data_IF_660580319245
#
_entry.id   IF_660580319245
#
_cell.length_a   1.000
_cell.length_b   1.000
_cell.length_c   1.000
_cell.angle_alpha   90.00
_cell.angle_beta   90.00
_cell.angle_gamma   90.00
#
_symmetry.space_group_name_H-M   'P 1'
#
loop_
_entity.id
_entity.type
_entity.pdbx_description
1 polymer ?
#
# COMPACT_ATOMS: atom_id res chain seq x y z
N UNK A 1 50.32 -51.27 -3.23
CA UNK A 1 49.88 -52.23 -4.38
C UNK A 1 48.33 -52.41 -4.56
N UNK A 2 47.79 -52.25 -5.93
CA UNK A 2 48.04 -51.24 -6.70
C UNK A 2 47.08 -50.87 -7.24
N UNK A 3 46.98 -50.05 -8.64
CA UNK A 3 47.42 -48.40 -9.15
C UNK A 3 46.52 -47.31 -9.81
N UNK A 4 47.54 -46.61 -10.26
CA UNK A 4 47.34 -45.71 -11.57
C UNK A 4 46.37 -45.09 -12.45
N UNK A 5 46.25 -43.93 -12.58
CA UNK A 5 46.71 -43.70 -13.89
C UNK A 5 46.12 -41.82 -14.44
N UNK A 6 47.70 -41.43 -14.81
CA UNK A 6 47.88 -40.02 -15.44
C UNK A 6 47.21 -40.04 -16.72
N UNK A 7 46.68 -38.88 -16.67
CA UNK A 7 46.67 -38.09 -18.32
C UNK A 7 46.97 -37.01 -18.18
N UNK A 8 48.03 -36.15 -19.20
CA UNK A 8 48.55 -34.88 -19.42
C UNK A 8 47.80 -34.42 -20.27
N UNK A 9 48.06 -32.68 -20.26
CA UNK A 9 47.99 -31.86 -21.13
C UNK A 9 47.09 -31.57 -22.21
N UNK A 10 45.96 -30.33 -21.97
CA UNK A 10 45.68 -30.03 -22.99
C UNK A 10 46.20 -28.21 -23.54
N UNK A 11 46.73 -28.00 -24.44
CA UNK A 11 47.23 -27.07 -25.23
C UNK A 11 46.12 -25.88 -25.77
N UNK A 12 46.33 -24.82 -25.20
CA UNK A 12 44.49 -23.69 -26.27
C UNK A 12 45.60 -23.29 -27.54
N UNK A 13 44.42 -23.79 -28.43
CA UNK A 13 44.80 -23.35 -29.50
C UNK A 13 43.45 -21.80 -29.80
N UNK A 14 44.25 -20.91 -30.51
CA UNK A 14 43.84 -19.43 -31.00
C UNK A 14 42.88 -19.67 -31.78
N UNK A 15 41.67 -18.73 -31.68
CA UNK A 15 41.08 -18.41 -32.99
C UNK A 15 41.59 -17.64 -34.05
N UNK A 16 41.54 -17.95 -34.93
CA UNK A 16 41.69 -17.33 -36.36
C UNK A 16 41.28 -18.15 -37.83
N UNK A 17 40.10 -17.40 -37.89
CA UNK A 17 39.95 -17.75 -39.92
C UNK A 17 38.55 -18.45 -39.89
N UNK A 18 37.55 -18.45 -39.99
CA UNK A 18 37.05 -18.13 -41.73
C UNK A 18 35.51 -18.34 -41.79
N UNK A 19 35.13 -17.70 -42.78
CA UNK A 19 34.18 -17.68 -43.47
C UNK A 19 33.15 -16.31 -43.03
N UNK A 20 32.74 -15.23 -43.85
CA UNK A 20 32.44 -15.21 -45.27
C UNK A 20 31.22 -14.56 -45.80
N UNK A 21 31.14 -13.49 -45.97
CA UNK A 21 30.53 -12.67 -46.04
C UNK A 21 30.05 -12.62 -47.34
N UNK A 22 28.76 -12.66 -48.03
CA UNK A 22 28.15 -12.89 -49.59
C UNK A 22 27.17 -11.72 -49.22
N UNK A 23 27.20 -10.83 -50.11
CA UNK A 23 26.15 -9.73 -50.10
C UNK A 23 24.62 -10.07 -50.88
N UNK A 24 23.55 -10.14 -50.19
CA UNK A 24 22.37 -9.52 -50.94
C UNK A 24 21.51 -8.62 -50.48
N UNK A 25 21.40 -7.44 -51.46
CA UNK A 25 19.87 -6.06 -51.55
C UNK A 25 18.79 -7.09 -51.49
N UNK A 26 17.91 -7.08 -51.16
CA UNK A 26 17.07 -6.12 -51.49
C UNK A 26 15.73 -6.05 -50.57
N UNK A 27 15.04 -4.41 -50.49
CA UNK A 27 13.63 -4.41 -50.20
C UNK A 27 12.65 -4.43 -48.93
N UNK A 28 12.64 -4.18 -48.33
CA UNK A 28 11.64 -3.68 -47.41
C UNK A 28 11.53 -2.07 -47.01
N UNK A 29 11.78 -1.09 -48.01
CA UNK A 29 10.86 0.11 -47.82
C UNK A 29 9.73 0.54 -48.37
N UNK A 30 8.68 0.14 -48.85
CA UNK A 30 7.52 1.15 -49.05
C UNK A 30 6.94 0.76 -48.51
N UNK A 31 6.60 -0.48 -47.18
CA UNK A 31 5.18 -0.42 -46.60
C UNK A 31 4.42 0.18 -45.18
N UNK A 32 5.94 1.11 -44.61
CA UNK A 32 5.61 1.58 -43.58
C UNK A 32 5.30 2.93 -43.71
N UNK A 33 5.66 4.07 -44.87
CA UNK A 33 4.82 5.04 -44.94
C UNK A 33 3.12 5.34 -45.13
N UNK A 34 2.74 4.20 -45.45
CA UNK A 34 0.99 4.53 -46.21
C UNK A 34 0.31 4.27 -44.99
N UNK A 35 1.03 3.33 -44.12
CA UNK A 35 -0.20 3.03 -42.93
C UNK A 35 -0.10 4.39 -42.18
N UNK A 36 0.79 4.97 -42.16
CA UNK A 36 0.86 6.59 -40.68
C UNK A 36 0.08 7.59 -41.75
N UNK A 37 -0.29 7.78 -42.43
CA UNK A 37 -1.22 8.82 -43.17
C UNK A 37 -2.58 8.59 -43.22
N UNK A 38 -3.23 7.30 -43.18
CA UNK A 38 -4.57 6.49 -43.07
C UNK A 38 -4.70 7.02 -41.48
N UNK A 39 -4.01 6.34 -40.48
CA UNK A 39 -4.93 6.79 -39.00
C UNK A 39 -4.65 8.40 -38.59
N UNK A 40 -4.08 8.94 -39.04
CA UNK A 40 -3.60 10.52 -38.88
C UNK A 40 -5.74 11.24 -39.92
N UNK A 41 -6.38 10.58 -41.12
CA UNK A 41 -7.41 11.63 -41.49
C UNK A 41 -8.30 10.83 -40.65
N UNK A 42 -8.78 9.45 -39.89
CA UNK A 42 -9.52 9.41 -39.23
C UNK A 42 -10.02 10.06 -37.72
N UNK A 43 -8.85 10.29 -37.50
CA UNK A 43 -8.88 10.88 -36.10
C UNK A 43 -9.58 12.35 -35.82
N UNK A 44 -9.07 13.62 -37.01
CA UNK A 44 -9.60 14.76 -36.88
C UNK A 44 -11.18 14.96 -36.70
N UNK A 45 -11.76 14.25 -38.09
CA UNK A 45 -13.19 13.78 -37.93
C UNK A 45 -14.61 13.66 -36.99
N UNK A 46 -13.79 13.35 -36.19
CA UNK A 46 -14.13 13.00 -34.75
C UNK A 46 -14.23 14.03 -33.75
N UNK A 47 -13.60 14.94 -33.92
CA UNK A 47 -13.52 15.87 -32.41
C UNK A 47 -14.31 17.19 -33.44
N UNK A 48 -14.85 17.23 -34.51
CA UNK A 48 -15.56 18.39 -34.95
C UNK A 48 -17.03 18.56 -34.86
N UNK A 49 -17.62 17.32 -35.14
CA UNK A 49 -19.00 16.76 -34.49
C UNK A 49 -19.17 16.70 -33.15
N UNK A 50 -18.51 17.36 -32.32
CA UNK A 50 -18.94 17.47 -30.30
C UNK A 50 -18.63 18.92 -29.84
N UNK A 51 -18.64 19.69 -30.81
CA UNK A 51 -18.49 21.18 -30.58
C UNK A 51 -20.05 21.97 -30.87
N UNK A 52 -20.85 21.07 -31.49
CA UNK A 52 -21.55 22.48 -31.74
C UNK A 52 -22.99 21.87 -31.63
N UNK A 53 -23.38 21.19 -30.56
CA UNK A 53 -24.59 21.13 -29.11
C UNK A 53 -24.38 20.96 -27.69
N UNK A 54 -24.39 22.33 -27.18
CA UNK A 54 -24.28 23.25 -26.42
C UNK A 54 -24.70 24.75 -25.95
N UNK A 55 -25.33 25.29 -26.67
CA UNK A 55 -25.98 26.65 -25.90
C UNK A 55 -27.64 26.91 -26.56
N UNK A 56 -28.20 26.16 -25.41
CA UNK A 56 -29.49 26.72 -25.20
C UNK A 56 -30.02 26.39 -23.56
N UNK A 57 -30.03 27.90 -23.54
CA UNK A 57 -30.42 28.59 -22.13
C UNK A 57 -32.01 27.90 -21.15
N UNK A 58 -31.92 27.68 -20.12
CA UNK A 58 -33.13 27.21 -19.92
C UNK A 58 -33.72 28.24 -19.50
N UNK A 59 -34.66 28.66 -19.99
CA UNK A 59 -35.88 29.12 -19.22
C UNK A 59 -36.12 29.98 -17.77
N UNK A 60 -35.96 31.11 -17.19
CA UNK A 60 -36.12 31.62 -16.00
C UNK A 60 -37.55 30.85 -15.85
N UNK A 61 -37.99 29.63 -14.83
CA UNK A 61 -39.42 29.77 -14.29
C UNK A 61 -39.49 30.51 -12.75
N UNK A 62 -40.65 31.25 -12.25
CA UNK A 62 -40.76 31.77 -11.22
C UNK A 62 -40.58 31.07 -9.84
N UNK A 63 -40.35 31.80 -8.60
CA UNK A 63 -39.93 31.40 -7.22
C UNK A 63 -41.33 30.71 -6.93
N UNK A 64 -41.68 29.81 -6.29
CA UNK A 64 -42.78 29.12 -5.34
C UNK A 64 -42.18 29.52 -3.68
N UNK A 65 -42.85 30.42 -3.14
CA UNK A 65 -42.95 30.57 -1.78
C UNK A 65 -42.84 29.23 -0.77
N UNK A 66 -41.88 28.72 -0.06
CA UNK A 66 -42.21 27.58 1.07
C UNK A 66 -43.42 28.22 2.17
N UNK A 67 -44.37 26.61 1.83
CA UNK A 67 -45.35 26.60 2.52
C UNK A 67 -45.07 26.22 4.17
N UNK A 68 -45.41 27.12 5.17
CA UNK A 68 -45.14 27.08 6.70
C UNK A 68 -45.95 25.36 7.25
N UNK A 69 -44.66 24.50 7.62
CA UNK A 69 -44.89 23.13 8.10
C UNK A 69 -45.32 23.71 9.29
N UNK A 70 -46.27 23.06 10.03
CA UNK A 70 -46.82 23.65 11.87
C UNK A 70 -46.14 22.44 12.33
N UNK A 71 -45.09 23.26 13.61
CA UNK A 71 -44.78 22.40 15.07
C UNK A 71 -46.17 21.58 14.94
N UNK A 72 -45.78 20.55 15.59
CA UNK A 72 -46.92 19.33 16.53
C UNK A 72 -45.65 18.72 17.95
N UNK A 73 -45.41 18.99 18.66
CA UNK A 73 -44.67 18.54 20.01
C UNK A 73 -45.66 16.96 20.19
N UNK A 74 -45.08 15.76 20.40
CA UNK A 74 -45.54 15.01 21.40
C UNK A 74 -44.05 14.66 22.10
N UNK A 75 -44.15 14.97 23.35
CA UNK A 75 -44.00 13.99 24.86
C UNK A 75 -43.10 12.90 24.57
N UNK A 76 -42.57 13.10 25.56
CA UNK A 76 -42.04 12.13 26.12
C UNK A 76 -42.41 10.61 26.81
N UNK A 77 -41.76 9.31 26.67
CA UNK A 77 -41.79 8.29 27.33
C UNK A 77 -40.49 8.17 27.87
N UNK A 78 -39.90 7.86 29.03
CA UNK A 78 -38.62 7.43 29.35
C UNK A 78 -38.72 5.90 29.75
N UNK A 79 -37.80 4.95 28.67
CA UNK A 79 -37.59 3.64 29.49
C UNK A 79 -36.06 4.02 29.30
N UNK A 80 -35.29 3.28 30.31
CA UNK A 80 -33.77 3.65 30.90
C UNK A 80 -33.14 2.73 29.87
N UNK A 81 -32.02 2.94 30.34
CA UNK A 81 -30.40 2.00 30.15
C UNK A 81 -30.21 1.08 28.99
N UNK A 82 -29.37 1.90 28.30
CA UNK A 82 -28.53 1.61 27.76
C UNK A 82 -27.06 2.10 28.00
N UNK A 83 -25.70 1.23 28.33
CA UNK A 83 -24.27 1.94 28.67
C UNK A 83 -24.33 2.71 27.97
N UNK A 84 -23.93 3.83 28.88
CA UNK A 84 -22.94 4.60 28.28
C UNK A 84 -21.57 4.38 27.98
N UNK A 85 -21.05 4.33 26.35
CA UNK A 85 -19.84 3.86 25.74
C UNK A 85 -18.81 4.97 26.64
N UNK A 86 -18.09 5.23 27.08
CA UNK A 86 -17.21 5.72 27.49
C UNK A 86 -16.60 6.26 26.16
N UNK A 87 -16.54 7.37 25.45
CA UNK A 87 -15.68 7.75 24.51
C UNK A 87 -14.29 8.15 25.15
N UNK A 88 -13.16 7.64 24.32
CA UNK A 88 -11.32 8.07 24.96
C UNK A 88 -11.51 9.45 25.16
N UNK A 89 -10.49 9.73 25.84
CA UNK A 89 -10.29 10.90 26.31
C UNK A 89 -9.92 12.12 25.48
N UNK A 90 -10.50 12.84 25.00
CA UNK A 90 -10.23 14.10 24.17
C UNK A 90 -8.95 14.79 23.99
N UNK A 91 -8.65 14.87 25.46
CA UNK A 91 -7.37 14.88 25.81
C UNK A 91 -6.05 14.99 24.99
N UNK A 92 -5.61 13.52 24.82
CA UNK A 92 -4.54 12.77 24.34
C UNK A 92 -4.25 13.58 23.18
N UNK A 93 -5.20 13.43 22.43
CA UNK A 93 -5.47 13.72 20.79
C UNK A 93 -5.47 15.52 20.76
N UNK A 94 -5.51 16.11 21.74
CA UNK A 94 -5.58 17.91 22.38
C UNK A 94 -4.52 18.25 22.83
N UNK A 95 -3.49 17.67 23.28
CA UNK A 95 -1.97 17.57 23.44
C UNK A 95 -1.22 17.90 22.74
N UNK A 96 -1.27 16.59 21.61
CA UNK A 96 -0.43 17.06 20.21
C UNK A 96 -1.38 17.94 19.11
N UNK A 97 -2.40 18.61 19.31
CA UNK A 97 -2.92 20.35 18.87
C UNK A 97 -2.42 21.26 19.61
N UNK A 98 -2.17 21.24 20.49
CA UNK A 98 -1.57 22.27 21.69
C UNK A 98 -0.22 22.38 21.04
N UNK A 99 0.69 21.51 20.60
CA UNK A 99 2.18 21.42 19.96
C UNK A 99 3.20 20.83 21.35
N UNK A 100 2.48 20.13 21.99
CA UNK A 100 3.21 19.49 23.23
C UNK A 100 3.67 18.02 22.50
N UNK A 101 4.77 18.08 21.44
CA UNK A 101 5.29 16.65 21.21
C UNK A 101 5.47 16.12 22.29
N UNK A 102 5.35 15.18 22.49
CA UNK A 102 6.19 14.04 23.59
C UNK A 102 7.77 13.99 23.42
N UNK A 103 8.42 14.01 24.57
CA UNK A 103 9.90 14.07 24.17
C UNK A 103 10.35 12.58 23.47
N UNK A 104 11.29 13.22 22.50
CA UNK A 104 11.66 11.68 21.16
C UNK A 104 12.68 10.89 22.50
N UNK A 105 12.46 9.90 21.92
CA UNK A 105 13.52 8.78 22.29
C UNK A 105 15.12 9.38 21.94
N UNK A 106 16.03 8.57 23.41
CA UNK A 106 17.29 8.53 22.72
C UNK A 106 18.09 7.70 21.96
N UNK A 107 19.27 7.95 20.87
CA UNK A 107 19.23 6.68 20.81
C UNK A 107 19.49 5.00 21.38
N UNK A 108 20.04 5.08 22.66
CA UNK A 108 19.76 3.75 23.03
C UNK A 108 18.30 3.03 23.85
N UNK A 109 17.80 3.95 23.65
CA UNK A 109 15.73 3.68 24.04
C UNK A 109 15.62 3.14 22.48
N UNK A 110 15.90 3.98 21.58
CA UNK A 110 15.69 3.30 19.90
C UNK A 110 16.64 1.93 19.94
N UNK A 111 17.47 2.25 20.13
CA UNK A 111 18.55 0.37 20.17
C UNK A 111 17.90 -0.48 20.73
N UNK A 112 17.39 -0.25 22.47
CA UNK A 112 16.72 -1.40 22.97
C UNK A 112 15.33 -1.92 22.46
N UNK A 113 14.56 -0.84 22.03
CA UNK A 113 13.41 -0.89 21.57
C UNK A 113 13.29 -2.32 20.21
N UNK A 114 14.54 -2.06 19.16
CA UNK A 114 13.98 -2.64 17.77
C UNK A 114 14.68 -3.60 18.51
N UNK A 115 15.97 -4.13 19.39
CA UNK A 115 16.58 -5.24 19.95
C UNK A 115 15.55 -6.48 20.49
N UNK A 116 14.51 -5.70 20.96
CA UNK A 116 13.34 -6.31 21.16
C UNK A 116 12.26 -6.94 20.69
N UNK A 117 12.29 -6.45 19.33
CA UNK A 117 11.39 -6.28 18.50
C UNK A 117 11.48 -7.45 17.75
N UNK A 118 12.83 -7.55 17.55
CA UNK A 118 13.83 -8.46 16.57
C UNK A 118 13.79 -9.55 17.36
N UNK A 119 14.46 -9.36 18.94
CA UNK A 119 14.43 -10.94 19.66
C UNK A 119 12.45 -11.65 19.79
N UNK A 120 11.41 -10.88 19.48
CA UNK A 120 10.34 -10.97 19.85
C UNK A 120 9.62 -11.96 18.43
N UNK A 121 10.41 -11.48 17.32
CA UNK A 121 9.67 -11.94 16.15
C UNK A 121 10.84 -11.71 15.38
N UNK A 122 11.85 -12.58 14.69
CA UNK A 122 13.08 -12.43 14.20
C UNK A 122 12.25 -12.29 12.29
N UNK A 123 11.36 -13.16 12.05
CA UNK A 123 11.06 -12.56 10.74
C UNK A 123 9.32 -12.12 10.41
N UNK A 124 9.63 -10.89 10.90
CA UNK A 124 7.65 -9.90 10.78
C UNK A 124 7.73 -9.82 9.24
N UNK A 125 6.08 -10.78 9.39
CA UNK A 125 5.68 -10.25 7.80
C UNK A 125 4.03 -9.64 7.80
N UNK A 126 3.95 -8.99 6.88
CA UNK A 126 2.31 -8.89 6.66
C UNK A 126 1.30 -9.58 6.32
N UNK A 127 -0.31 -9.16 6.81
CA UNK A 127 -1.03 -10.17 7.01
C UNK A 127 -1.66 -10.45 5.55
N UNK A 128 -1.65 -9.65 4.73
CA UNK A 128 -2.31 -9.89 3.27
C UNK A 128 -1.36 -11.05 2.76
N UNK A 129 -2.58 -11.72 2.18
CA UNK A 129 -2.04 -13.09 1.58
C UNK A 129 -1.74 -12.88 0.17
N UNK A 130 -0.46 -13.08 -0.46
CA UNK A 130 0.48 -13.48 -2.08
C UNK A 130 0.90 -14.33 -2.39
N UNK A 131 1.08 -14.39 -3.44
CA UNK A 131 2.11 -15.14 -3.74
C UNK A 131 3.36 -14.42 -4.60
N UNK A 132 2.95 -13.31 -5.21
CA UNK A 132 4.15 -12.53 -5.90
C UNK A 132 3.86 -11.57 -6.07
N UNK A 133 4.71 -10.20 -6.62
CA UNK A 133 4.88 -8.79 -6.38
C UNK A 133 3.42 -8.27 -7.03
N UNK A 134 2.93 -8.61 -7.88
CA UNK A 134 1.66 -8.54 -8.23
C UNK A 134 0.50 -8.60 -7.59
N UNK A 135 0.06 -9.85 -7.07
CA UNK A 135 -1.07 -10.07 -5.88
C UNK A 135 -0.93 -9.38 -4.86
N UNK A 136 0.37 -9.16 -4.48
CA UNK A 136 0.65 -8.14 -3.26
C UNK A 136 0.23 -6.66 -4.25
N UNK A 137 0.79 -6.36 -4.66
CA UNK A 137 0.12 -4.84 -5.18
C UNK A 137 -1.50 -4.96 -5.06
N UNK A 138 -2.38 -5.64 -5.51
CA UNK A 138 -3.72 -5.61 -6.11
C UNK A 138 -3.94 -5.85 -4.53
N UNK A 139 -3.67 -6.75 -3.54
CA UNK A 139 -4.25 -7.00 -2.16
C UNK A 139 -3.62 -5.76 -1.72
N UNK A 140 -2.84 -4.81 -1.94
CA UNK A 140 -2.58 -3.55 -0.99
C UNK A 140 -3.44 -2.61 -1.37
N UNK A 141 -3.91 -1.96 -2.78
CA UNK A 141 -4.61 -1.91 -3.82
C UNK A 141 -6.29 -2.05 -2.97
N UNK A 142 -6.61 -3.15 -2.83
CA UNK A 142 -7.84 -3.70 -2.34
C UNK A 142 -7.45 -2.99 -0.05
N UNK A 143 -7.11 -3.55 -0.09
CA UNK A 143 -6.84 -2.93 1.51
C UNK A 143 -7.14 -1.42 1.91
N UNK A 144 -6.75 -0.92 1.00
CA UNK A 144 -7.41 0.63 1.20
C UNK A 144 -8.97 0.55 2.01
N UNK A 145 -9.29 1.30 3.33
CA UNK A 145 -10.26 1.19 3.86
C UNK A 145 -10.79 -0.03 3.72
N UNK A 146 -10.19 -1.36 3.65
CA UNK A 146 -10.83 -2.35 4.16
C UNK A 146 -10.16 -3.17 4.95
N UNK A 147 -10.77 -4.54 5.89
CA UNK A 147 -9.73 -5.55 6.42
C UNK A 147 -8.82 -6.21 5.78
N UNK A 148 -7.60 -6.83 6.11
CA UNK A 148 -6.77 -7.42 5.88
C UNK A 148 -7.47 -8.85 5.50
N UNK A 149 -8.54 -9.37 6.64
CA UNK A 149 -9.39 -10.85 6.37
C UNK A 149 -10.46 -10.63 5.39
N UNK A 150 -10.68 -9.08 5.39
CA UNK A 150 -12.05 -9.00 4.27
C UNK A 150 -11.01 -9.07 2.95
N UNK A 151 -9.86 -8.62 2.55
CA UNK A 151 -9.14 -8.28 1.42
C UNK A 151 -9.42 -10.12 1.05
N UNK A 152 -7.96 -11.03 2.23
CA UNK A 152 -7.50 -12.13 1.78
C UNK A 152 -8.64 -13.30 1.88
N UNK A 153 -10.09 -12.63 2.17
CA UNK A 153 -11.48 -13.63 1.57
C UNK A 153 -11.64 -13.52 0.41
N UNK A 154 -11.60 -12.23 -0.24
CA UNK A 154 -12.01 -12.00 -1.71
C UNK A 154 -10.68 -12.40 -2.56
N UNK A 155 -9.59 -12.11 -2.47
CA UNK A 155 -8.22 -12.31 -3.09
C UNK A 155 -7.97 -13.91 -3.24
N UNK A 156 -8.38 -14.72 -2.14
CA UNK A 156 -8.34 -16.24 -2.21
C UNK A 156 -8.49 -16.75 -3.65
N UNK A 157 -10.71 -17.08 -4.09
CA UNK A 157 -10.94 -17.53 -5.36
C UNK A 157 -10.17 -16.38 -6.34
N UNK A 158 -9.96 -14.88 -6.37
CA UNK A 158 -9.87 -14.64 -7.37
C UNK A 158 -8.17 -14.63 -7.69
N UNK A 159 -7.52 -14.82 -6.97
CA UNK A 159 -5.77 -15.05 -7.81
C UNK A 159 -6.01 -16.53 -7.87
N UNK A 160 -6.40 -17.18 -7.81
CA UNK A 160 -6.77 -18.92 -8.36
C UNK A 160 -7.26 -18.65 -9.86
N UNK A 161 -7.95 -17.68 -10.49
CA UNK A 161 -8.65 -17.13 -11.91
C UNK A 161 -7.41 -16.20 -12.52
N UNK A 162 -6.93 -15.43 -11.79
CA UNK A 162 -6.29 -14.23 -12.09
C UNK A 162 -5.27 -13.61 -11.18
N UNK A 163 -3.99 -14.64 -10.95
CA UNK A 163 -2.95 -14.18 -10.42
C UNK A 163 -1.86 -12.93 -11.61
N UNK A 164 -2.30 -13.09 -12.98
CA UNK A 164 -1.40 -12.03 -13.39
C UNK A 164 -2.26 -10.65 -14.20
N UNK A 165 -1.46 -9.52 -14.08
CA UNK A 165 -1.63 -8.28 -14.96
C UNK A 165 -2.78 -8.92 -15.91
N UNK A 166 -2.19 -9.82 -17.21
CA UNK A 166 -3.12 -9.81 -18.69
C UNK A 166 -4.17 -11.20 -18.03
N UNK A 167 -4.09 -11.97 -17.16
CA UNK A 167 -5.43 -12.51 -16.38
C UNK A 167 -6.14 -11.49 -15.78
N UNK A 168 -6.13 -10.79 -15.48
CA UNK A 168 -6.50 -9.52 -14.97
C UNK A 168 -7.80 -8.90 -16.01
N UNK A 169 -6.80 -8.50 -16.39
CA UNK A 169 -7.31 -7.71 -18.02
C UNK A 169 -8.34 -8.50 -18.53
N UNK A 170 -8.02 -9.80 -18.89
CA UNK A 170 -9.16 -10.41 -20.04
C UNK A 170 -10.06 -11.03 -18.77
N UNK A 171 -10.12 -11.19 -17.23
CA UNK A 171 -11.47 -11.19 -16.24
C UNK A 171 -12.05 -10.35 -16.63
N UNK A 172 -11.85 -9.28 -16.85
CA UNK A 172 -12.80 -7.97 -16.94
C UNK A 172 -13.41 -7.07 -15.97
N UNK A 173 -13.49 -5.73 -15.97
CA UNK A 173 -14.28 -5.09 -14.73
C UNK A 173 -15.48 -6.06 -14.35
N UNK A 174 -16.21 -6.24 -14.71
CA UNK A 174 -17.69 -6.75 -14.12
C UNK A 174 -17.14 -7.79 -13.21
N UNK A 175 -16.34 -9.01 -13.94
CA UNK A 175 -16.32 -10.50 -13.07
C UNK A 175 -15.53 -9.83 -11.75
N UNK A 176 -14.68 -8.99 -11.80
CA UNK A 176 -13.66 -8.84 -11.27
C UNK A 176 -14.67 -8.11 -9.44
N UNK A 177 -15.64 -6.94 -10.22
CA UNK A 177 -16.58 -6.41 -9.07
C UNK A 177 -17.22 -7.57 -8.29
N UNK A 178 -17.43 -8.78 -9.02
CA UNK A 178 -18.48 -9.56 -7.97
C UNK A 178 -17.61 -10.44 -7.17
N UNK A 179 -15.88 -10.60 -7.75
CA UNK A 179 -15.21 -11.43 -6.40
C UNK A 179 -15.17 -10.15 -5.25
N UNK A 180 -14.59 -8.63 -5.38
CA UNK A 180 -14.40 -8.38 -4.39
C UNK A 180 -15.86 -7.65 -3.93
N UNK A 181 -17.01 -7.62 -4.11
CA UNK A 181 -17.99 -6.96 -3.66
C UNK A 181 -18.47 -6.81 -2.08
N UNK A 182 -17.76 -7.81 -1.31
CA UNK A 182 -17.21 -7.56 -0.18
C UNK A 182 -16.64 -6.61 0.49
N UNK A 183 -16.05 -6.10 -0.09
CA UNK A 183 -14.58 -4.92 0.20
C UNK A 183 -15.66 -3.51 -0.10
N UNK A 184 -15.08 -2.99 0.70
CA UNK A 184 -15.80 -1.32 0.50
C UNK A 184 -15.54 -0.68 -1.07
N UNK A 185 -16.06 0.03 -1.08
CA UNK A 185 -15.55 0.58 -2.41
C UNK A 185 -14.93 -0.29 -3.97
N UNK A 186 -15.66 -1.06 -3.98
CA UNK A 186 -15.21 -2.21 -4.65
C UNK A 186 -15.31 -1.42 -6.34
N UNK A 187 -16.44 -0.84 -6.63
CA UNK A 187 -16.71 -0.38 -7.91
C UNK A 187 -14.79 0.38 -8.47
N UNK A 188 -14.88 1.30 -7.78
CA UNK A 188 -13.56 1.87 -8.22
C UNK A 188 -12.30 1.75 -7.73
N UNK A 189 -12.32 0.29 -6.84
CA UNK A 189 -11.47 -0.39 -7.00
C UNK A 189 -10.70 -1.42 -7.62
N UNK A 190 -12.07 -1.98 -8.29
CA UNK A 190 -12.19 -2.71 -9.77
C UNK A 190 -11.75 -2.06 -10.79
N UNK A 191 -12.19 -0.58 -10.65
CA UNK A 191 -11.69 -0.13 -11.83
C UNK A 191 -10.70 0.41 -12.12
N UNK A 192 -9.35 0.74 -10.79
CA UNK A 192 -8.52 1.14 -10.85
C UNK A 192 -7.66 -0.15 -10.46
N UNK A 193 -8.18 -1.72 -9.88
CA UNK A 193 -7.41 -2.73 -10.79
C UNK A 193 -7.13 -3.38 -12.14
N UNK A 194 -7.97 -3.28 -12.65
CA UNK A 194 -8.04 -3.26 -14.22
C UNK A 194 -7.14 -2.09 -15.04
N UNK A 195 -7.30 -1.11 -14.85
CA UNK A 195 -6.95 0.08 -15.15
C UNK A 195 -5.34 0.07 -15.09
N UNK A 196 -4.65 -0.12 -13.77
CA UNK A 196 -3.32 -0.52 -13.41
C UNK A 196 -2.75 -2.16 -13.88
N UNK A 197 -3.45 -3.07 -13.93
CA UNK A 197 -3.11 -4.19 -14.78
C UNK A 197 -3.34 -4.33 -16.02
N UNK A 198 -3.66 -3.12 -16.93
CA UNK A 198 -3.51 -2.67 -18.38
C UNK A 198 -1.68 -1.79 -18.53
N UNK A 199 -1.71 -1.47 -17.73
CA UNK A 199 -0.48 -0.16 -17.43
C UNK A 199 0.82 -1.49 -17.47
N UNK A 200 0.19 -1.98 -16.62
CA UNK A 200 2.10 -2.60 -16.25
C UNK A 200 1.57 -3.57 -17.47
N UNK A 201 0.78 -4.16 -18.47
CA UNK A 201 0.91 -5.22 -19.57
C UNK A 201 1.70 -4.06 -20.50
N UNK A 202 1.13 -3.08 -20.25
CA UNK A 202 1.62 -1.92 -21.85
C UNK A 202 3.05 -1.72 -21.56
N UNK A 203 3.25 -0.97 -20.42
CA UNK A 203 4.57 0.45 -20.13
C UNK A 203 5.58 -0.85 -19.93
N UNK A 204 5.35 -2.15 -18.99
CA UNK A 204 6.30 -2.55 -17.56
C UNK A 204 6.13 -3.97 -18.07
N UNK A 205 5.47 -4.24 -19.15
CA UNK A 205 5.73 -6.05 -19.82
C UNK A 205 4.91 -7.07 -18.78
N UNK A 206 4.34 -6.73 -18.14
CA UNK A 206 3.13 -7.48 -17.07
C UNK A 206 4.06 -7.80 -16.17
N UNK A 207 4.88 -7.03 -15.86
CA UNK A 207 5.95 -7.04 -14.53
C UNK A 207 5.63 -5.73 -13.61
N UNK A 208 5.48 -5.88 -12.38
CA UNK A 208 5.33 -5.16 -10.92
C UNK A 208 6.80 -3.89 -11.45
N UNK A 209 6.98 -2.43 -11.15
CA UNK A 209 7.93 -1.75 -11.29
C UNK A 209 8.74 -1.83 -10.16
N UNK A 210 10.24 -1.88 -9.83
CA UNK A 210 10.92 -1.57 -8.38
C UNK A 210 11.15 -0.26 -8.63
N UNK A 211 10.32 0.88 -8.66
CA UNK A 211 10.93 2.00 -8.57
C UNK A 211 9.25 2.94 -8.18
N UNK A 212 9.35 3.49 -6.72
CA UNK A 212 8.23 3.96 -5.91
C UNK A 212 7.42 5.19 -7.18
N UNK A 213 8.07 6.10 -8.23
CA UNK A 213 7.26 6.79 -8.94
C UNK A 213 6.62 6.03 -10.05
N UNK A 214 7.04 4.86 -10.26
CA UNK A 214 6.58 4.38 -11.34
C UNK A 214 5.22 3.80 -10.85
N UNK A 215 5.53 3.01 -9.49
CA UNK A 215 4.38 2.69 -8.90
C UNK A 215 3.75 3.59 -8.31
N UNK A 216 3.45 5.10 -8.21
CA UNK A 216 3.24 6.03 -7.40
C UNK A 216 2.25 6.72 -8.78
N UNK A 217 2.86 6.10 -9.70
CA UNK A 217 1.82 6.41 -11.33
C UNK A 217 0.47 5.53 -11.34
N UNK A 218 0.54 4.14 -10.51
CA UNK A 218 -0.47 3.48 -11.12
C UNK A 218 -1.46 3.49 -10.29
N UNK A 219 -3.03 3.54 -11.32
CA UNK A 219 -4.56 4.00 -10.58
C UNK A 219 -4.26 3.19 -9.33
N UNK A 220 -4.91 3.86 -8.61
CA UNK A 220 -4.73 3.69 -6.63
C UNK A 220 -3.64 3.17 -5.83
N UNK A 221 -2.47 3.63 -6.40
CA UNK A 221 -1.35 3.35 -5.21
C UNK A 221 -1.09 4.98 -5.77
N UNK A 222 -0.31 5.15 -3.77
CA UNK A 222 -0.74 6.56 -3.56
C UNK A 222 1.19 5.98 -2.66
N UNK A 223 1.76 6.98 -2.28
CA UNK A 223 3.06 6.71 -1.75
C UNK A 223 2.94 5.98 -0.43
N UNK A 224 2.17 5.85 0.36
CA UNK A 224 1.95 4.40 1.31
C UNK A 224 2.38 3.19 0.60
N UNK A 225 1.21 2.95 0.00
CA UNK A 225 0.91 1.40 -0.81
C UNK A 225 2.57 1.11 -1.53
N UNK A 226 3.17 2.21 -2.32
CA UNK A 226 4.27 2.17 -3.59
C UNK A 226 5.46 1.33 -2.16
N UNK A 227 5.68 2.03 -1.27
CA UNK A 227 6.44 2.08 0.09
C UNK A 227 6.49 0.23 0.99
N UNK A 228 4.95 0.04 0.96
CA UNK A 228 4.54 -1.28 1.39
C UNK A 228 5.15 -2.52 0.23
N UNK A 229 4.86 -2.00 -1.23
CA UNK A 229 4.89 -2.81 -2.10
C UNK A 229 6.43 -3.36 -2.33
N UNK A 230 7.35 -2.04 -1.94
CA UNK A 230 8.57 -1.81 -1.94
C UNK A 230 9.88 -2.82 -0.90
N UNK A 231 9.12 -2.33 0.30
CA UNK A 231 9.12 -3.41 1.30
C UNK A 231 9.57 -4.89 1.58
N UNK A 232 7.59 -5.19 1.26
CA UNK A 232 7.60 -6.67 1.05
C UNK A 232 7.63 -7.67 0.00
N UNK A 233 7.59 -6.55 -1.73
CA UNK A 233 7.73 -7.52 -2.83
C UNK A 233 9.63 -7.44 -2.68
N UNK A 234 10.22 -6.41 -2.97
CA UNK A 234 11.53 -5.99 -3.37
C UNK A 234 12.49 -5.76 -2.09
N UNK A 235 12.36 -6.37 -0.81
CA UNK A 235 13.14 -5.90 0.17
C UNK A 235 13.80 -4.42 0.41
N UNK A 236 12.94 -3.40 0.02
CA UNK A 236 13.75 -2.28 0.16
C UNK A 236 13.00 -1.72 1.80
N UNK A 237 14.28 -0.86 2.19
CA UNK A 237 13.96 -0.49 3.94
C UNK A 237 13.44 0.46 4.05
N UNK A 238 12.17 0.78 3.13
CA UNK A 238 11.22 1.79 3.07
C UNK A 238 10.30 1.47 4.45
N UNK A 239 9.47 2.43 4.99
CA UNK A 239 8.49 2.44 6.27
C UNK A 239 7.45 3.26 5.78
N UNK A 240 5.99 2.29 5.59
CA UNK A 240 5.23 2.81 5.23
C UNK A 240 4.57 3.45 6.59
N UNK A 241 4.22 5.05 6.77
CA UNK A 241 3.57 5.31 7.74
C UNK A 241 1.85 5.46 7.36
N UNK A 242 1.14 3.77 8.29
CA UNK A 242 -0.02 4.66 8.51
C UNK A 242 -1.08 4.97 10.09
N UNK A 243 -2.13 4.40 10.06
CA UNK A 243 -2.01 5.29 11.23
C UNK A 243 -2.38 4.53 12.50
N UNK A 244 -1.72 3.05 12.50
CA UNK A 244 -0.91 2.53 13.40
C UNK A 244 0.16 2.95 13.72
N UNK A 245 0.71 2.75 12.49
CA UNK A 245 2.72 3.32 12.99
C UNK A 245 2.58 4.57 13.56
N UNK A 246 1.83 5.97 12.97
CA UNK A 246 1.63 7.39 12.98
C UNK A 246 1.18 7.35 14.64
N UNK A 247 0.08 6.54 14.99
CA UNK A 247 -0.01 6.57 16.44
C UNK A 247 0.81 6.11 17.59
N UNK A 248 1.53 5.43 16.83
CA UNK A 248 2.45 4.61 18.02
C UNK A 248 3.79 5.30 17.82
N UNK A 249 4.09 5.94 16.97
CA UNK A 249 5.28 7.13 16.29
C UNK A 249 5.37 8.24 17.57
N UNK A 250 3.91 8.88 17.87
CA UNK A 250 3.55 9.87 18.63
C UNK A 250 3.79 9.68 19.96
N UNK A 251 2.96 8.18 20.16
CA UNK A 251 2.22 7.72 21.74
C UNK A 251 3.85 7.53 22.47
N UNK A 252 4.69 6.78 21.38
CA UNK A 252 5.82 6.05 22.25
C UNK A 252 7.05 7.23 22.48
N UNK A 253 7.10 8.09 21.91
CA UNK A 253 8.25 9.10 21.54
C UNK A 253 9.27 8.38 20.09
N UNK A 254 9.25 7.36 19.78
CA UNK A 254 10.27 6.74 18.59
C UNK A 254 10.27 7.63 17.53
N UNK A 255 8.92 8.40 17.06
CA UNK A 255 9.14 9.37 15.93
C UNK A 255 7.91 10.22 15.81
N UNK A 256 7.77 11.42 17.32
CA UNK A 256 6.91 11.89 17.41
C UNK A 256 6.85 13.10 15.96
N UNK A 257 5.60 13.33 15.51
CA UNK A 257 5.36 14.69 14.04
C UNK A 257 3.92 14.75 14.12
N UNK A 258 3.76 15.86 13.36
CA UNK A 258 2.50 16.45 13.27
C UNK A 258 1.37 15.54 11.95
N UNK A 259 2.15 15.40 10.99
CA UNK A 259 1.50 14.34 9.72
C UNK A 259 2.69 12.91 9.58
N UNK A 260 1.82 12.33 8.67
CA UNK A 260 2.37 11.09 8.69
C UNK A 260 3.82 10.88 7.84
N UNK A 261 3.57 12.09 6.96
CA UNK A 261 4.75 12.33 6.39
C UNK A 261 6.36 12.87 6.97
N UNK A 262 6.35 13.49 8.63
CA UNK A 262 7.30 13.71 9.19
C UNK A 262 7.28 12.73 10.14
N UNK A 263 6.50 11.91 10.41
CA UNK A 263 6.94 10.51 11.36
C UNK A 263 7.51 9.93 10.32
N UNK A 264 7.19 9.54 8.97
CA UNK A 264 7.91 9.02 8.25
C UNK A 264 9.43 9.37 7.89
N UNK A 265 9.88 10.72 7.47
CA UNK A 265 11.38 11.06 7.52
C UNK A 265 11.68 10.33 8.88
N UNK A 266 11.34 11.08 9.85
CA UNK A 266 11.90 10.82 11.22
C UNK A 266 12.16 9.51 11.82
N UNK A 267 11.27 8.76 11.18
CA UNK A 267 11.50 6.51 11.48
C UNK A 267 12.92 6.37 10.74
N UNK A 268 12.90 6.89 9.55
CA UNK A 268 14.36 6.65 8.29
C UNK A 268 15.05 7.07 9.54
N UNK A 269 15.23 8.35 9.60
CA UNK A 269 16.38 8.89 10.12
C UNK A 269 16.91 8.44 12.03
N UNK A 270 15.80 7.51 12.83
CA UNK A 270 16.00 7.40 14.08
C UNK A 270 16.68 5.71 13.89
N UNK A 271 15.85 4.87 13.23
CA UNK A 271 15.73 3.54 13.24
C UNK A 271 17.33 3.05 12.47
N UNK A 272 17.73 2.44 13.59
CA UNK A 272 19.28 1.81 12.80
C UNK A 272 19.26 1.00 11.49
N UNK A 273 20.21 1.00 10.44
CA UNK A 273 19.76 0.69 9.37
C UNK A 273 19.60 -0.95 9.22
N UNK A 274 20.45 -1.69 9.84
CA UNK A 274 20.03 -3.41 10.76
C UNK A 274 18.50 -3.43 10.50
N UNK A 275 18.05 -2.70 11.08
CA UNK A 275 16.20 -2.85 11.85
C UNK A 275 15.46 -2.43 10.73
N UNK A 276 16.16 -1.99 9.95
CA UNK A 276 14.77 -0.99 8.74
C UNK A 276 13.96 -1.52 8.00
N UNK A 277 14.73 -3.10 7.39
CA UNK A 277 13.92 -3.40 6.70
C UNK A 277 12.87 -4.36 7.31
N UNK A 278 13.12 -4.87 8.53
CA UNK A 278 11.54 -5.09 9.13
C UNK A 278 11.05 -4.36 9.93
N UNK A 279 11.59 -2.92 10.37
CA UNK A 279 10.71 -2.08 10.92
C UNK A 279 9.55 -2.08 11.00
N UNK A 280 8.64 -1.74 9.69
CA UNK A 280 7.56 -1.34 9.17
C UNK A 280 6.66 -2.39 9.84
N UNK A 281 6.99 -3.82 9.75
CA UNK A 281 5.49 -4.73 9.76
C UNK A 281 6.01 -5.00 11.29
N UNK A 282 7.14 -4.88 12.44
CA UNK A 282 6.87 -4.66 13.94
C UNK A 282 6.49 -3.50 14.32
N UNK A 283 6.69 -2.31 14.01
CA UNK A 283 5.56 -1.46 13.98
C UNK A 283 4.38 -1.52 13.95
N UNK A 284 3.73 -2.06 12.38
CA UNK A 284 2.56 -2.02 12.34
C UNK A 284 1.69 -3.03 13.03
N UNK A 285 2.40 -4.03 13.54
CA UNK A 285 1.57 -5.23 14.16
C UNK A 285 1.63 -5.12 15.60
N UNK A 286 2.82 -3.99 15.93
CA UNK A 286 3.01 -3.70 17.95
C UNK A 286 1.71 -2.59 17.69
N UNK A 287 1.13 -2.13 16.39
CA UNK A 287 0.25 -1.14 16.66
C UNK A 287 -1.19 -1.47 16.98
N UNK A 288 -1.08 -2.63 15.96
CA UNK A 288 -2.09 -3.32 16.05
C UNK A 288 -2.97 -4.12 17.23
N UNK A 289 -2.07 -5.03 17.50
CA UNK A 289 -2.37 -5.44 18.74
C UNK A 289 -1.97 -5.22 19.92
N UNK A 290 -0.97 -4.20 20.37
CA UNK A 290 -0.79 -3.81 21.26
C UNK A 290 -0.76 -2.25 21.89
N UNK A 291 -0.49 -1.98 20.75
CA UNK A 291 -0.86 -0.14 21.07
C UNK A 291 -2.41 0.64 20.55
N UNK A 292 -3.02 -0.28 20.78
CA UNK A 292 -4.38 -0.41 20.19
C UNK A 292 -4.77 1.44 20.51
N UNK A 293 -5.84 2.01 19.28
CA UNK A 293 -6.44 2.76 19.20
C UNK A 293 -7.17 3.35 21.30
N UNK A 294 -7.65 2.43 21.16
CA UNK A 294 -8.70 1.97 22.27
C UNK A 294 -8.19 1.32 23.53
N UNK A 295 -8.13 1.37 24.64
CA UNK A 295 -7.19 0.60 25.71
C UNK A 295 -6.15 -0.28 25.00
N UNK A 296 -4.83 0.36 24.81
CA UNK A 296 -3.80 -0.15 24.41
C UNK A 296 -3.50 -1.39 25.57
N UNK A 297 -2.45 -2.44 25.36
CA UNK A 297 -2.53 -3.46 26.06
C UNK A 297 -1.09 -3.19 26.91
N UNK A 298 -0.87 -1.80 27.74
CA UNK A 298 0.74 -1.50 28.55
C UNK A 298 1.25 -2.99 29.10
N UNK A 299 -0.03 -3.53 29.88
CA UNK A 299 0.73 -4.61 30.10
C UNK A 299 1.15 -5.92 29.69
N UNK A 300 1.19 -5.62 28.42
CA UNK A 300 1.56 -6.60 27.30
C UNK A 300 2.88 -6.20 26.55
N UNK A 301 2.94 -4.99 26.86
CA UNK A 301 4.01 -3.93 25.73
C UNK A 301 5.27 -4.11 25.87
N UNK A 302 5.84 -4.59 25.21
CA UNK A 302 7.67 -4.99 25.57
C UNK A 302 8.67 -4.25 25.32
N UNK A 303 7.67 -2.54 24.86
CA UNK A 303 8.08 -1.13 25.13
C UNK A 303 7.87 -0.21 26.33
N UNK A 304 7.05 -0.86 27.35
CA UNK A 304 6.63 0.14 27.90
C UNK A 304 7.19 0.93 29.03
N UNK A 305 8.68 0.30 29.20
CA UNK A 305 9.14 0.88 29.98
C UNK A 305 10.39 2.34 29.36
N UNK A 306 10.04 1.93 27.75
CA UNK A 306 10.45 2.96 27.21
C UNK A 306 9.74 4.24 26.44
N UNK A 307 8.24 3.71 26.90
CA UNK A 307 7.47 3.99 26.49
C UNK A 307 6.77 5.75 27.07
N UNK A 308 7.19 6.72 26.38
CA UNK A 308 6.85 8.52 26.84
C UNK A 308 5.40 8.76 27.33
N UNK A 309 4.35 7.69 26.74
CA UNK A 309 3.00 8.06 26.61
C UNK A 309 2.61 8.12 28.14
N UNK A 310 1.87 9.22 28.63
CA UNK A 310 1.72 9.20 30.31
C UNK A 310 0.34 8.83 30.59
N UNK A 311 -1.07 8.43 29.55
CA UNK A 311 -2.02 7.35 29.67
C UNK A 311 -2.17 6.36 29.48
N UNK A 312 -0.89 5.91 30.14
CA UNK A 312 -0.47 4.25 30.42
C UNK A 312 -1.73 3.37 30.71
N UNK A 313 -2.07 1.96 30.36
CA UNK A 313 -3.27 1.34 31.36
C UNK A 313 -2.73 0.60 32.07
N UNK A 314 -1.40 0.42 32.13
CA UNK A 314 -0.80 -0.41 33.08
C UNK A 314 0.87 -0.09 33.51
N UNK A 315 1.42 -0.08 34.64
CA UNK A 315 2.68 -0.34 34.49
C UNK A 315 3.27 -1.27 33.69
N UNK A 316 4.83 -0.88 33.35
CA UNK A 316 5.33 -2.02 32.28
C UNK A 316 5.55 -3.74 32.85
N UNK A 317 5.14 -4.18 32.15
CA UNK A 317 5.02 -5.76 32.46
C UNK A 317 6.86 -5.84 32.04
N UNK A 318 7.11 -7.16 33.20
CA UNK A 318 8.63 -7.56 33.16
C UNK A 318 8.78 -7.99 31.49
N UNK A 319 10.09 -7.75 30.68
CA UNK A 319 10.39 -8.01 29.69
C UNK A 319 10.54 -9.72 29.62
N UNK A 320 9.33 -10.04 28.84
CA UNK A 320 9.84 -11.64 27.85
C UNK A 320 8.03 -11.94 27.76
N UNK A 321 7.13 -10.93 28.00
CA UNK A 321 6.06 -11.58 27.10
C UNK A 321 5.94 -12.14 25.73
N UNK A 322 5.95 -12.89 25.00
CA UNK A 322 5.58 -13.50 24.02
C UNK A 322 4.23 -12.44 23.02
N UNK A 323 4.32 -11.68 21.76
CA UNK A 323 3.44 -11.71 21.51
C UNK A 323 2.32 -12.41 20.88
#
# INVERSE_FOLDING_TARGET
MPPIRHISTINPVRPSERCGVSTAENNVGSSLAALSAAIAVLYTDKMAKRTTRRNRAPARRKRAAPRKQKRVAKKSTRLATTARVRRPPKAAMAAVAAGKTMSAWTADEIETAFRRFAAANPDPRGELKHVDPYTLLVAVVLSAQATDAGVNKATGPLFQVASTPAAMVALGEEKLRDYIKTIGLFNTKAKNVIALSQQLVERYGGKVPHDREALEALPGVGRKSANVVLNTAFGEPTIAVDTHIFRLGNRTGIAPGLTPFEVEVKLNEVVPDRYKLHAHHWLILHGRYICKATKPACDRCIIADLCKWPEKTADAAPPGTAL
#
